data_IF_212168364400
#
_entry.id   IF_212168364400
#
_cell.length_a   1.000
_cell.length_b   1.000
_cell.length_c   1.000
_cell.angle_alpha   90.00
_cell.angle_beta   90.00
_cell.angle_gamma   90.00
#
_symmetry.space_group_name_H-M   'P 1'
#
loop_
_entity.id
_entity.type
_entity.pdbx_description
1 polymer ?
#
# COMPACT_ATOMS: atom_id res chain seq x y z
N UNK A 1 -18.31 -18.46 7.72
CA UNK A 1 -18.68 -19.47 8.00
C UNK A 1 -19.56 -19.57 8.94
N UNK A 2 -21.33 -19.63 9.60
CA UNK A 2 -21.92 -19.84 10.75
C UNK A 2 -22.50 -21.24 10.56
N UNK A 3 -23.10 -21.55 9.56
CA UNK A 3 -23.73 -22.71 9.01
C UNK A 3 -23.35 -22.76 7.60
N UNK A 4 -23.89 -23.94 6.88
CA UNK A 4 -23.93 -24.30 5.53
C UNK A 4 -24.45 -23.32 4.30
N UNK A 5 -25.43 -22.66 4.95
CA UNK A 5 -25.70 -21.46 3.80
C UNK A 5 -25.53 -20.12 4.70
N UNK A 6 -24.89 -19.77 5.92
CA UNK A 6 -24.65 -18.56 6.61
C UNK A 6 -23.39 -18.12 6.56
N UNK A 7 -23.26 -16.97 5.98
CA UNK A 7 -22.14 -16.54 5.66
C UNK A 7 -22.30 -14.98 6.69
N UNK A 8 -21.40 -14.65 7.39
CA UNK A 8 -21.41 -13.32 8.03
C UNK A 8 -20.15 -12.38 7.47
N UNK A 9 -19.71 -11.36 7.18
CA UNK A 9 -18.73 -10.68 7.39
C UNK A 9 -19.33 -9.06 7.87
N UNK A 10 -18.16 -8.90 9.37
CA UNK A 10 -17.89 -7.76 9.94
C UNK A 10 -17.05 -6.81 9.43
N UNK A 11 -17.49 -5.64 9.05
CA UNK A 11 -16.94 -4.13 8.62
C UNK A 11 -16.96 -2.97 9.10
N UNK A 12 -15.92 -2.29 8.37
CA UNK A 12 -16.15 -0.93 9.46
C UNK A 12 -16.35 0.31 7.77
N UNK A 13 -17.30 0.77 7.57
CA UNK A 13 -17.38 1.74 6.05
C UNK A 13 -16.84 3.49 7.04
N UNK A 14 -16.63 4.07 6.05
CA UNK A 14 -15.93 6.04 6.18
C UNK A 14 -15.03 5.73 7.39
N UNK A 15 -13.69 4.59 7.33
CA UNK A 15 -13.27 4.86 8.45
C UNK A 15 -12.29 6.09 8.13
N UNK A 16 -12.53 7.49 8.56
CA UNK A 16 -11.84 8.68 8.62
C UNK A 16 -11.77 9.36 9.92
N UNK A 17 -10.41 9.40 9.98
CA UNK A 17 -10.47 10.11 11.62
C UNK A 17 -10.36 9.08 12.76
N UNK A 18 -10.28 8.40 12.71
CA UNK A 18 -10.95 6.93 13.61
C UNK A 18 -10.06 5.73 13.78
N UNK A 19 -9.81 5.31 15.05
CA UNK A 19 -9.03 3.90 15.53
C UNK A 19 -10.16 2.93 14.59
N UNK A 20 -9.37 1.92 13.93
CA UNK A 20 -9.96 0.70 13.29
C UNK A 20 -9.97 -0.09 14.08
N UNK A 21 -11.43 -0.85 13.66
CA UNK A 21 -11.58 -2.11 15.07
C UNK A 21 -10.96 -3.13 14.61
N UNK A 22 -10.65 -3.73 15.84
CA UNK A 22 -10.13 -5.21 15.79
C UNK A 22 -10.86 -6.32 16.24
N UNK A 23 -10.92 -7.35 15.90
CA UNK A 23 -11.96 -8.32 16.72
C UNK A 23 -10.95 -9.15 16.96
N UNK A 24 -11.73 -9.59 18.85
CA UNK A 24 -11.22 -10.63 19.51
C UNK A 24 -12.17 -11.68 19.55
N UNK A 25 -11.23 -12.89 19.35
CA UNK A 25 -12.16 -14.24 19.73
C UNK A 25 -12.47 -14.47 21.23
N UNK A 26 -13.38 -14.27 21.56
CA UNK A 26 -13.57 -14.57 23.15
C UNK A 26 -13.00 -16.33 22.87
N UNK A 27 -12.34 -16.69 24.00
CA UNK A 27 -11.49 -17.53 23.88
C UNK A 27 -12.27 -19.01 24.87
N UNK A 28 -13.95 -18.50 24.90
CA UNK A 28 -14.87 -19.07 25.88
C UNK A 28 -15.68 -19.74 24.64
N UNK A 29 -15.60 -20.43 23.60
CA UNK A 29 -16.39 -21.16 22.48
C UNK A 29 -17.39 -21.28 22.25
N UNK A 30 -18.01 -19.97 22.96
CA UNK A 30 -19.22 -19.01 21.58
C UNK A 30 -18.54 -18.08 20.95
N UNK A 31 -19.87 -17.98 19.91
CA UNK A 31 -19.48 -17.25 18.98
C UNK A 31 -19.62 -16.01 18.86
N UNK A 32 -19.06 -15.36 20.35
CA UNK A 32 -18.87 -13.67 20.12
C UNK A 32 -17.72 -13.27 20.05
N UNK A 33 -18.13 -12.45 19.14
CA UNK A 33 -17.38 -11.37 19.16
C UNK A 33 -17.14 -9.91 19.53
N UNK A 34 -16.03 -9.74 19.82
CA UNK A 34 -15.55 -8.40 20.95
C UNK A 34 -15.05 -7.35 19.99
N UNK A 35 -15.68 -6.37 20.05
CA UNK A 35 -14.97 -5.02 19.21
C UNK A 35 -13.81 -4.53 20.34
N UNK A 36 -12.64 -4.20 19.96
CA UNK A 36 -11.45 -3.96 20.41
C UNK A 36 -11.43 -2.77 19.66
N UNK A 37 -11.10 -1.27 19.60
CA UNK A 37 -10.18 -0.34 19.04
C UNK A 37 -8.57 0.09 19.83
N UNK A 38 -7.65 -0.06 18.80
CA UNK A 38 -6.17 0.27 18.93
C UNK A 38 -6.45 1.47 19.53
N UNK A 39 -5.26 1.72 20.63
CA UNK A 39 -5.19 3.17 21.40
C UNK A 39 -4.22 3.48 20.85
N UNK A 40 -4.12 5.16 21.45
CA UNK A 40 -2.94 5.74 20.96
C UNK A 40 -1.87 5.40 21.99
N UNK A 41 -0.21 5.48 21.89
CA UNK A 41 0.65 4.94 22.49
C UNK A 41 0.71 5.48 23.77
N UNK A 42 0.96 4.48 24.74
CA UNK A 42 0.92 4.76 26.33
C UNK A 42 -0.29 5.46 27.21
N UNK A 43 -1.53 5.56 25.97
CA UNK A 43 -2.76 5.79 26.81
C UNK A 43 -3.96 4.78 26.83
N UNK A 44 -4.87 4.79 27.01
CA UNK A 44 -6.19 4.41 27.12
C UNK A 44 -7.45 4.99 26.11
N UNK A 45 -6.57 6.35 25.85
CA UNK A 45 -7.61 6.60 24.80
C UNK A 45 -7.38 5.71 23.56
N UNK A 46 -8.36 6.32 22.35
CA UNK A 46 -8.31 5.54 21.06
C UNK A 46 -8.79 6.18 19.81
N UNK A 47 -9.31 7.00 20.37
CA UNK A 47 -9.52 8.27 19.13
C UNK A 47 -9.73 9.69 19.86
N UNK A 48 -8.53 10.79 19.38
CA UNK A 48 -9.02 12.14 19.97
C UNK A 48 -9.74 13.02 18.89
N UNK A 49 -10.52 13.90 18.75
CA UNK A 49 -11.54 13.94 18.12
C UNK A 49 -12.04 15.36 18.79
N UNK A 50 -12.03 16.78 17.65
CA UNK A 50 -12.65 17.62 18.32
C UNK A 50 -14.65 17.14 17.66
N UNK A 51 -15.52 18.14 18.68
CA UNK A 51 -16.89 18.03 18.26
C UNK A 51 -16.97 18.97 17.19
N UNK A 52 -18.03 19.28 15.84
CA UNK A 52 -18.64 17.66 15.85
C UNK A 52 -17.81 16.53 15.36
N UNK A 53 -17.72 15.52 15.49
CA UNK A 53 -17.16 14.06 15.17
C UNK A 53 -18.37 13.57 14.62
N UNK A 54 -17.96 12.36 13.12
CA UNK A 54 -18.62 11.28 13.03
C UNK A 54 -17.59 10.23 13.76
N UNK A 55 -18.52 9.27 13.50
CA UNK A 55 -17.53 7.31 14.29
C UNK A 55 -17.89 6.52 12.45
N UNK A 56 -17.23 5.72 12.40
CA UNK A 56 -16.87 4.77 11.45
C UNK A 56 -18.45 4.30 11.28
N UNK A 57 -19.18 3.77 10.21
CA UNK A 57 -20.51 2.57 10.29
C UNK A 57 -19.74 1.39 10.57
N UNK A 58 -20.76 0.27 11.21
CA UNK A 58 -20.20 -0.55 11.90
C UNK A 58 -21.54 -1.37 11.12
N UNK A 59 -20.86 -2.23 10.27
CA UNK A 59 -21.46 -2.94 9.10
C UNK A 59 -21.23 -4.44 9.53
N UNK A 60 -22.84 -5.21 9.56
CA UNK A 60 -22.63 -6.65 9.40
C UNK A 60 -23.60 -7.21 8.18
N UNK A 61 -22.88 -7.71 7.41
CA UNK A 61 -23.53 -8.35 5.99
C UNK A 61 -23.40 -9.74 6.03
N UNK A 62 -24.62 -10.16 5.88
CA UNK A 62 -25.42 -11.36 5.65
C UNK A 62 -25.97 -12.25 4.74
N UNK A 63 -24.82 -13.02 4.11
CA UNK A 63 -25.29 -14.20 3.21
C UNK A 63 -25.49 -15.30 2.91
N UNK A 64 -26.09 -15.96 1.86
CA UNK A 64 -26.35 -17.44 1.76
C UNK A 64 -25.04 -18.24 1.05
N UNK A 65 -24.16 -17.20 0.61
CA UNK A 65 -22.86 -17.64 -0.03
C UNK A 65 -22.16 -16.60 0.09
N UNK A 66 -20.72 -17.14 -0.22
CA UNK A 66 -19.13 -16.26 -0.39
C UNK A 66 -19.42 -15.09 -1.23
N UNK A 67 -20.05 -15.61 -2.33
CA UNK A 67 -20.48 -14.57 -3.32
C UNK A 67 -20.74 -13.52 -2.68
N UNK A 68 -22.00 -13.84 -1.99
CA UNK A 68 -23.01 -12.92 -1.72
C UNK A 68 -22.99 -11.66 -1.03
N UNK A 69 -21.21 -12.32 -0.26
CA UNK A 69 -20.82 -10.92 0.78
C UNK A 69 -19.34 -10.07 -0.33
N UNK A 70 -19.07 -10.79 -0.87
CA UNK A 70 -18.17 -10.56 -2.24
C UNK A 70 -19.17 -9.05 -2.71
N UNK A 71 -20.19 -9.77 -3.37
CA UNK A 71 -21.15 -8.87 -4.42
C UNK A 71 -21.71 -7.35 -3.52
N UNK A 72 -22.02 -7.54 -2.52
CA UNK A 72 -22.44 -6.71 -1.58
C UNK A 72 -21.68 -5.26 -1.48
N UNK A 73 -22.33 -4.12 -2.22
CA UNK A 73 -21.97 -2.83 -2.24
C UNK A 73 -22.57 -2.33 -0.86
N UNK A 74 -22.86 -2.58 0.28
CA UNK A 74 -22.73 -2.16 1.37
C UNK A 74 -21.88 -1.34 1.90
N UNK A 75 -20.49 -1.94 1.76
CA UNK A 75 -19.37 -0.63 2.70
C UNK A 75 -19.01 0.31 1.33
N UNK A 76 -19.26 -0.04 0.50
CA UNK A 76 -18.90 1.27 -0.83
C UNK A 76 -19.61 2.39 -0.42
N UNK A 77 -21.35 1.82 -0.45
CA UNK A 77 -22.61 2.92 -0.50
C UNK A 77 -22.64 3.60 1.00
N UNK A 78 -22.10 3.21 1.94
CA UNK A 78 -21.76 3.67 2.95
C UNK A 78 -19.99 4.68 3.50
N UNK A 79 -19.68 4.94 2.81
CA UNK A 79 -18.55 5.97 2.54
C UNK A 79 -19.44 7.40 2.16
N UNK A 80 -18.37 8.63 1.92
CA UNK A 80 -18.59 9.55 1.44
C UNK A 80 -18.44 9.29 -0.20
N UNK A 81 -19.14 10.06 -0.96
CA UNK A 81 -18.52 10.37 -2.31
C UNK A 81 -17.22 10.58 -2.40
N UNK A 82 -17.05 9.90 -3.74
CA UNK A 82 -15.08 10.69 -4.15
C UNK A 82 -15.62 11.86 -4.49
N UNK A 83 -14.47 12.57 -3.72
CA UNK A 83 -13.86 14.27 -3.85
C UNK A 83 -13.17 14.12 -5.10
N UNK A 84 -12.58 13.46 -5.98
CA UNK A 84 -12.05 14.05 -6.72
C UNK A 84 -12.79 14.05 -8.56
N UNK A 85 -13.05 15.10 -8.92
CA UNK A 85 -13.58 15.62 -10.20
C UNK A 85 -12.82 14.92 -11.17
N UNK A 86 -11.60 14.62 -11.44
CA UNK A 86 -11.45 13.96 -12.68
C UNK A 86 -10.84 12.47 -11.64
N UNK A 87 -11.14 10.56 -11.86
CA UNK A 87 -10.29 9.88 -11.53
C UNK A 87 -9.99 8.50 -12.82
N UNK A 88 -9.46 9.27 -13.81
CA UNK A 88 -9.00 8.85 -14.71
C UNK A 88 -7.89 8.06 -14.78
N UNK A 89 -7.17 8.81 -13.49
CA UNK A 89 -5.53 8.19 -13.28
C UNK A 89 -5.42 7.01 -12.84
N UNK A 90 -6.64 6.70 -12.06
CA UNK A 90 -6.68 5.61 -11.36
C UNK A 90 -6.62 4.34 -12.33
N UNK A 91 -5.91 3.52 -12.19
CA UNK A 91 -5.99 2.44 -13.36
C UNK A 91 -5.45 0.98 -12.79
N UNK A 92 -6.44 0.40 -11.66
CA UNK A 92 -6.62 -0.68 -11.34
C UNK A 92 -5.90 -2.13 -12.11
N UNK A 93 -4.74 -1.96 -11.88
CA UNK A 93 -4.17 -2.88 -13.07
C UNK A 93 -3.06 -4.57 -11.86
N UNK A 94 -2.57 -5.30 -12.99
CA UNK A 94 -1.89 -6.45 -12.54
C UNK A 94 -0.38 -6.22 -12.61
N UNK A 95 0.42 -6.24 -11.88
CA UNK A 95 1.76 -6.40 -11.45
C UNK A 95 2.49 -7.29 -11.62
N UNK A 96 3.74 -7.81 -11.75
CA UNK A 96 4.38 -8.82 -12.00
C UNK A 96 5.65 -7.93 -11.80
N UNK A 97 7.16 -8.37 -11.13
CA UNK A 97 8.15 -7.87 -10.69
C UNK A 97 9.45 -9.05 -9.91
N UNK A 98 9.98 -7.86 -10.09
CA UNK A 98 11.19 -8.26 -8.93
C UNK A 98 11.15 -8.29 -7.44
N UNK A 99 10.74 -9.47 -6.72
CA UNK A 99 10.37 -9.79 -5.20
C UNK A 99 10.64 -10.96 -4.81
N UNK A 100 9.99 -11.99 -5.52
CA UNK A 100 10.06 -13.41 -4.94
C UNK A 100 11.53 -13.99 -5.15
N UNK A 101 12.39 -13.71 -5.88
CA UNK A 101 13.35 -13.88 -6.36
C UNK A 101 14.49 -13.48 -5.05
N UNK A 102 13.78 -12.47 -4.84
CA UNK A 102 15.02 -11.64 -3.64
C UNK A 102 14.71 -12.47 -2.27
N UNK A 103 13.24 -12.92 -1.72
CA UNK A 103 12.87 -13.51 -0.65
C UNK A 103 13.60 -14.96 -0.87
N UNK A 104 13.92 -15.69 -1.66
CA UNK A 104 14.33 -17.28 -1.38
C UNK A 104 15.61 -17.03 -2.06
N UNK A 105 16.44 -15.97 -1.69
CA UNK A 105 17.67 -15.41 -2.01
C UNK A 105 18.42 -16.25 -3.08
N UNK A 106 17.71 -16.29 -4.02
CA UNK A 106 18.16 -16.11 -5.79
C UNK A 106 18.88 -14.67 -6.08
N UNK A 107 18.05 -13.85 -5.85
CA UNK A 107 18.63 -12.48 -6.29
C UNK A 107 18.89 -11.34 -5.16
N UNK A 108 19.57 -10.35 -4.78
CA UNK A 108 19.35 -9.06 -3.74
C UNK A 108 19.28 -8.15 -3.94
N UNK A 109 18.53 -7.73 -2.85
CA UNK A 109 17.80 -5.74 -2.75
C UNK A 109 18.79 -4.89 -2.90
N UNK A 110 20.55 -5.04 -2.96
CA UNK A 110 21.36 -4.15 -3.16
C UNK A 110 22.58 -4.45 -4.07
N UNK A 111 22.78 -3.42 -5.11
CA UNK A 111 23.82 -3.75 -5.62
C UNK A 111 24.46 -5.01 -5.97
N UNK A 112 25.36 -5.21 -6.90
CA UNK A 112 26.37 -6.52 -6.93
C UNK A 112 25.89 -7.35 -8.01
N UNK A 113 26.88 -8.42 -7.97
CA UNK A 113 26.54 -9.24 -9.08
C UNK A 113 25.27 -10.10 -9.18
N UNK A 114 24.41 -10.26 -8.07
CA UNK A 114 23.06 -11.04 -7.93
C UNK A 114 21.79 -10.20 -7.80
N UNK A 115 22.06 -8.93 -7.96
CA UNK A 115 21.37 -7.66 -7.93
C UNK A 115 19.97 -7.82 -8.53
N UNK A 116 18.95 -7.74 -8.62
CA UNK A 116 17.54 -8.56 -8.91
C UNK A 116 16.91 -7.19 -9.69
N UNK A 117 17.17 -6.02 -9.51
CA UNK A 117 16.74 -4.69 -9.90
C UNK A 117 17.39 -4.21 -10.78
N UNK A 118 18.32 -4.63 -11.31
CA UNK A 118 19.31 -3.85 -12.87
C UNK A 118 18.48 -4.38 -13.81
N UNK A 119 18.84 -3.19 -15.00
CA UNK A 119 18.73 -2.99 -15.84
C UNK A 119 17.86 -4.18 -16.60
N UNK A 120 19.07 -5.26 -16.76
CA UNK A 120 18.74 -6.46 -17.96
C UNK A 120 17.46 -7.20 -17.51
N UNK A 121 17.34 -7.30 -16.03
CA UNK A 121 16.29 -8.42 -15.22
C UNK A 121 15.46 -7.47 -15.25
N UNK A 122 15.08 -6.49 -15.26
CA UNK A 122 13.53 -5.78 -15.26
C UNK A 122 13.16 -5.65 -16.80
N UNK A 123 14.22 -5.50 -17.55
CA UNK A 123 13.39 -5.88 -19.18
C UNK A 123 13.28 -7.23 -19.26
N UNK A 124 13.86 -8.10 -18.69
CA UNK A 124 13.19 -9.51 -18.48
C UNK A 124 11.84 -9.83 -18.38
N UNK A 125 11.42 -8.93 -17.14
CA UNK A 125 9.93 -8.82 -16.22
C UNK A 125 8.85 -7.94 -17.48
N UNK A 126 9.53 -7.18 -18.19
CA UNK A 126 8.72 -6.64 -19.15
C UNK A 126 8.07 -7.04 -20.01
N UNK A 127 9.37 -7.33 -20.42
CA UNK A 127 9.15 -8.81 -21.52
C UNK A 127 8.03 -9.96 -21.08
N UNK A 128 8.14 -10.44 -20.19
CA UNK A 128 6.97 -11.39 -19.73
C UNK A 128 5.73 -10.44 -19.58
N UNK A 129 5.59 -9.02 -19.16
CA UNK A 129 4.50 -8.49 -18.27
C UNK A 129 3.48 -7.91 -19.66
N UNK A 130 4.39 -7.74 -20.88
CA UNK A 130 4.10 -7.74 -22.16
C UNK A 130 3.40 -9.01 -23.32
N UNK A 131 3.76 -9.92 -22.88
CA UNK A 131 3.33 -11.39 -23.55
C UNK A 131 2.12 -11.70 -22.64
N UNK A 132 1.85 -11.75 -21.13
CA UNK A 132 1.04 -11.93 -20.49
C UNK A 132 -0.62 -10.63 -19.85
N UNK A 133 -0.07 -9.79 -21.04
CA UNK A 133 -1.07 -8.89 -20.53
C UNK A 133 -1.46 -8.47 -19.20
N UNK A 134 0.68 -8.15 -18.80
CA UNK A 134 0.41 -7.40 -17.42
C UNK A 134 0.43 -6.24 -17.62
N UNK A 135 -0.11 -4.90 -17.07
CA UNK A 135 -0.32 -3.63 -16.85
C UNK A 135 1.64 -2.94 -16.48
N UNK A 136 1.76 -3.12 -14.90
CA UNK A 136 2.92 -2.99 -14.21
C UNK A 136 4.07 -3.91 -14.02
N UNK A 137 5.27 -3.45 -14.45
CA UNK A 137 6.36 -3.91 -13.60
C UNK A 137 6.47 -3.30 -12.37
N UNK A 138 6.87 -3.90 -11.50
CA UNK A 138 8.03 -3.32 -10.05
C UNK A 138 8.93 -3.86 -9.96
N UNK A 139 10.08 -3.38 -9.60
CA UNK A 139 11.32 -3.74 -9.35
C UNK A 139 11.47 -2.98 -7.69
N UNK A 140 11.45 -4.25 -6.65
CA UNK A 140 11.99 -3.81 -5.33
C UNK A 140 13.61 -3.72 -5.49
N UNK A 141 14.71 -3.12 -4.77
CA UNK A 141 15.57 -2.60 -4.95
C UNK A 141 16.29 -1.71 -6.14
N UNK A 142 15.18 -0.88 -6.95
CA UNK A 142 15.85 -0.47 -8.08
C UNK A 142 16.18 1.15 -7.47
N UNK A 143 16.66 0.89 -6.29
CA UNK A 143 16.85 2.76 -5.37
C UNK A 143 18.20 2.06 -5.24
N UNK A 144 19.61 3.13 -4.82
CA UNK A 144 20.51 3.02 -4.47
C UNK A 144 20.87 3.02 -3.18
N UNK A 145 20.00 3.13 -2.76
CA UNK A 145 20.43 3.48 -1.09
C UNK A 145 19.21 2.15 -0.27
N UNK A 146 19.59 1.48 0.97
CA UNK A 146 18.68 0.42 0.99
C UNK A 146 17.25 1.12 1.77
N UNK A 147 16.40 0.79 2.77
CA UNK A 147 14.96 0.88 3.30
C UNK A 147 16.11 2.15 4.01
N UNK A 148 14.69 3.31 4.34
CA UNK A 148 14.77 4.33 5.20
C UNK A 148 14.72 4.13 6.28
N UNK A 149 15.69 4.65 7.25
CA UNK A 149 15.85 4.31 8.46
C UNK A 149 17.52 3.18 8.88
N UNK A 150 17.45 2.27 7.38
CA UNK A 150 18.84 1.30 7.56
C UNK A 150 20.14 2.32 8.00
N UNK A 151 21.19 1.36 8.46
CA UNK A 151 22.49 1.93 8.65
C UNK A 151 22.87 2.47 7.18
N UNK A 152 23.19 3.66 6.56
CA UNK A 152 23.79 3.61 5.49
C UNK A 152 23.00 4.35 4.64
N UNK A 153 21.22 4.11 4.66
CA UNK A 153 20.08 4.43 3.82
C UNK A 153 19.73 6.11 4.62
N UNK A 154 19.94 6.52 3.50
CA UNK A 154 18.34 7.48 2.99
C UNK A 154 17.69 7.57 1.90
N UNK A 155 17.09 6.74 1.41
CA UNK A 155 16.87 6.58 0.31
C UNK A 155 15.89 7.57 0.18
N UNK A 156 16.30 8.52 -0.80
CA UNK A 156 15.36 9.71 -1.77
C UNK A 156 14.40 9.03 -2.57
N UNK A 157 14.69 7.91 -2.42
CA UNK A 157 13.34 7.19 -3.92
C UNK A 157 13.41 7.56 -4.91
N UNK A 158 14.68 8.73 -5.37
CA UNK A 158 14.59 9.26 -6.68
C UNK A 158 16.16 8.80 -7.28
N UNK A 159 16.94 8.22 -6.76
CA UNK A 159 18.24 7.77 -6.95
C UNK A 159 18.22 6.26 -7.68
N UNK A 160 18.68 5.78 -8.74
CA UNK A 160 18.41 4.24 -9.45
C UNK A 160 19.29 3.60 -9.17
N UNK A 161 19.97 2.80 -8.93
CA UNK A 161 20.95 1.92 -8.40
C UNK A 161 21.79 1.71 -9.34
N UNK A 162 23.18 1.81 -8.83
CA UNK A 162 24.26 1.64 -10.35
C UNK A 162 24.22 0.89 -11.26
N UNK A 163 23.37 0.03 -11.31
CA UNK A 163 23.30 -1.16 -12.48
C UNK A 163 21.92 -1.12 -12.60
N UNK A 164 21.10 -0.19 -12.67
CA UNK A 164 19.56 -0.32 -13.07
C UNK A 164 19.49 1.62 -13.85
N UNK A 165 19.58 1.42 -15.29
CA UNK A 165 19.08 2.78 -15.96
C UNK A 165 18.23 2.69 -15.78
N UNK A 166 17.10 3.88 -15.45
CA UNK A 166 15.78 4.04 -14.82
C UNK A 166 14.96 4.60 -16.44
N UNK A 167 15.62 5.80 -17.12
CA UNK A 167 15.32 5.76 -17.93
C UNK A 167 15.14 4.97 -19.17
N UNK A 168 16.32 4.27 -19.49
CA UNK A 168 16.05 3.24 -20.44
C UNK A 168 14.76 1.60 -19.97
N UNK A 169 14.42 1.72 -19.05
CA UNK A 169 13.59 0.05 -18.62
C UNK A 169 12.39 1.47 -18.76
N UNK A 170 12.04 2.82 -18.43
CA UNK A 170 10.84 3.31 -18.69
C UNK A 170 10.57 2.98 -20.09
N UNK A 171 11.77 4.26 -20.67
CA UNK A 171 11.28 3.78 -22.47
C UNK A 171 11.17 2.34 -22.52
N UNK A 172 11.75 1.36 -22.58
CA UNK A 172 11.56 -0.13 -22.75
C UNK A 172 10.02 -0.26 -22.38
N UNK A 173 10.21 -0.45 -21.17
CA UNK A 173 8.09 -0.94 -20.64
C UNK A 173 7.36 0.24 -21.38
N UNK A 174 7.41 1.32 -21.80
CA UNK A 174 6.52 1.95 -22.79
C UNK A 174 6.42 1.08 -24.19
N UNK A 175 7.28 1.19 -24.58
CA UNK A 175 7.63 0.40 -25.95
C UNK A 175 7.08 -0.80 -26.54
N UNK A 176 6.85 -1.45 -25.01
CA UNK A 176 6.03 -2.96 -25.02
C UNK A 176 4.81 -2.55 -24.38
N UNK A 177 4.37 -1.74 -24.39
CA UNK A 177 2.43 -1.65 -23.09
C UNK A 177 2.75 -1.85 -22.32
N UNK A 178 3.82 -1.49 -21.58
CA UNK A 178 3.93 -1.97 -19.78
C UNK A 178 4.06 -0.35 -19.36
N UNK A 179 3.90 -0.36 -18.14
CA UNK A 179 4.22 0.82 -17.08
C UNK A 179 5.24 0.47 -15.97
N UNK A 180 6.09 1.65 -15.47
CA UNK A 180 7.00 0.82 -14.63
C UNK A 180 6.05 0.98 -13.38
N UNK A 181 5.93 0.86 -12.34
CA UNK A 181 5.28 0.86 -10.98
C UNK A 181 7.07 1.08 -9.93
N UNK A 182 6.69 2.06 -9.08
CA UNK A 182 7.69 2.86 -8.27
C UNK A 182 7.47 1.96 -6.76
N UNK A 183 8.77 1.64 -6.26
CA UNK A 183 8.49 0.86 -5.01
C UNK A 183 9.46 1.59 -3.71
N UNK A 184 8.59 2.23 -3.04
CA UNK A 184 8.87 2.82 -1.54
C UNK A 184 9.05 1.72 -0.47
N UNK A 185 10.66 1.02 -0.24
CA UNK A 185 10.90 0.41 1.40
C UNK A 185 11.00 1.57 2.12
N UNK A 186 10.15 2.13 3.07
CA UNK A 186 10.09 3.33 4.36
C UNK A 186 10.96 2.42 5.20
N UNK A 187 10.73 1.09 5.97
CA UNK A 187 11.48 0.60 6.72
C UNK A 187 10.81 0.87 8.39
N UNK A 188 9.30 1.07 8.26
CA UNK A 188 8.92 1.83 8.90
C UNK A 188 8.99 3.30 9.50
N UNK A 189 9.96 3.90 8.96
CA UNK A 189 10.12 5.68 9.35
C UNK A 189 9.31 6.45 8.29
N UNK A 190 7.85 5.82 8.82
CA UNK A 190 6.91 7.12 7.86
C UNK A 190 6.91 8.60 7.81
N UNK A 191 7.25 9.02 9.02
CA UNK A 191 7.53 10.66 9.44
C UNK A 191 8.27 10.94 8.61
N UNK A 192 9.80 10.21 8.42
CA UNK A 192 10.57 10.88 7.21
C UNK A 192 10.67 10.65 6.20
N UNK A 193 9.75 9.66 5.35
CA UNK A 193 8.85 9.88 4.35
C UNK A 193 7.79 10.82 3.65
N UNK A 194 7.42 10.96 4.64
CA UNK A 194 6.36 11.88 4.78
C UNK A 194 7.30 13.31 4.53
N UNK A 195 8.55 13.82 5.08
CA UNK A 195 8.88 14.71 4.84
C UNK A 195 9.45 14.57 3.59
N UNK A 196 9.25 13.84 2.32
CA UNK A 196 10.02 13.78 0.96
C UNK A 196 9.47 13.63 0.09
N UNK A 197 7.89 13.36 0.20
CA UNK A 197 6.36 13.15 -1.06
C UNK A 197 6.62 13.88 -1.77
N UNK A 198 6.82 15.55 -1.58
CA UNK A 198 6.38 15.90 -2.99
C UNK A 198 7.68 15.79 -3.55
N UNK A 199 9.25 16.14 -3.20
CA UNK A 199 10.67 15.48 -4.26
C UNK A 199 10.16 14.63 -4.68
N UNK A 200 9.71 13.13 -4.33
CA UNK A 200 9.53 11.54 -4.58
C UNK A 200 8.56 11.79 -5.32
N UNK A 201 7.39 12.31 -5.41
CA UNK A 201 6.40 12.12 -6.15
C UNK A 201 6.28 12.79 -7.44
N UNK A 202 6.51 14.28 -7.47
CA UNK A 202 7.49 15.12 -8.53
C UNK A 202 8.43 14.54 -9.09
N UNK A 203 9.06 13.51 -8.66
CA UNK A 203 10.46 13.05 -9.73
C UNK A 203 9.47 11.64 -10.44
N UNK A 204 8.62 10.82 -9.61
CA UNK A 204 7.89 10.02 -10.18
C UNK A 204 6.46 10.32 -11.80
N UNK A 205 6.41 11.69 -11.09
CA UNK A 205 5.25 12.45 -12.28
C UNK A 205 6.02 12.85 -13.23
N UNK A 206 7.74 13.39 -13.44
CA UNK A 206 8.20 13.47 -14.42
C UNK A 206 8.78 12.30 -14.86
N UNK A 207 8.76 11.25 -14.60
CA UNK A 207 9.39 10.32 -15.47
C UNK A 207 8.48 8.73 -15.47
N UNK A 208 7.18 9.27 -15.57
CA UNK A 208 6.05 8.54 -16.09
C UNK A 208 5.82 7.53 -15.53
N UNK A 209 5.85 7.37 -13.71
CA UNK A 209 5.65 6.26 -12.89
C UNK A 209 4.39 6.20 -12.46
N UNK A 210 3.24 5.90 -13.13
CA UNK A 210 2.13 6.21 -12.86
C UNK A 210 1.51 5.81 -11.67
N UNK A 211 2.52 4.64 -11.10
CA UNK A 211 1.94 3.75 -10.10
C UNK A 211 2.56 3.30 -8.52
N UNK A 212 2.38 3.21 -7.46
CA UNK A 212 3.51 2.81 -6.61
C UNK A 212 3.00 1.97 -5.75
N UNK A 213 4.09 1.32 -4.78
CA UNK A 213 3.94 0.47 -3.74
C UNK A 213 4.55 0.53 -2.53
N UNK A 214 4.11 1.46 -1.42
CA UNK A 214 4.66 1.21 -0.22
C UNK A 214 4.98 0.50 0.41
N UNK A 215 6.21 -0.04 0.43
CA UNK A 215 6.54 -1.62 1.39
C UNK A 215 6.94 -1.41 3.35
N UNK A 216 6.81 -2.19 3.61
CA UNK A 216 7.36 -2.65 4.79
C UNK A 216 7.06 -1.11 5.84
N UNK A 217 5.98 -1.09 5.94
CA UNK A 217 5.37 0.16 6.79
C UNK A 217 5.21 -0.48 8.11
N UNK A 218 5.43 -1.84 8.51
CA UNK A 218 5.42 -2.18 9.98
C UNK A 218 4.24 -2.31 10.77
N UNK A 219 4.01 -3.00 11.56
CA UNK A 219 3.30 -3.25 12.54
C UNK A 219 2.69 -1.62 13.48
N UNK A 220 4.15 -0.86 13.60
CA UNK A 220 4.28 0.15 14.20
C UNK A 220 5.15 1.56 13.80
N UNK A 221 4.11 2.21 12.70
CA UNK A 221 4.24 3.12 12.23
C UNK A 221 5.60 4.16 12.77
N UNK A 222 6.39 5.04 12.20
CA UNK A 222 7.36 5.86 13.22
C UNK A 222 8.26 4.93 14.21
N UNK A 223 8.12 4.06 14.61
CA UNK A 223 8.35 2.91 15.74
C UNK A 223 7.37 3.01 17.02
N UNK A 224 6.34 4.13 16.43
CA UNK A 224 5.32 4.39 17.93
C UNK A 224 3.79 3.76 17.85
N UNK A 225 3.33 4.32 16.10
CA UNK A 225 2.24 4.42 16.11
C UNK A 225 1.21 3.20 15.74
N UNK A 226 0.58 2.08 16.20
CA UNK A 226 0.39 1.09 15.76
C UNK A 226 -0.94 1.07 14.82
N UNK A 227 -0.71 0.81 13.40
CA UNK A 227 -1.09 0.79 12.02
C UNK A 227 -2.56 0.91 12.07
N UNK A 228 -3.25 0.28 12.39
CA UNK A 228 -4.68 0.34 12.94
C UNK A 228 -4.81 1.63 13.74
N UNK A 229 -4.07 1.88 14.15
CA UNK A 229 -5.16 3.13 15.44
C UNK A 229 -5.27 4.59 14.31
N UNK A 230 -5.81 5.56 14.92
CA UNK A 230 -6.03 6.44 14.60
C UNK A 230 -5.20 7.58 13.89
N UNK A 231 -4.00 6.74 14.10
CA UNK A 231 -2.73 7.69 13.48
C UNK A 231 -2.84 7.41 12.14
N UNK A 232 -2.09 5.93 12.75
CA UNK A 232 -1.82 5.05 11.27
C UNK A 232 -3.38 5.45 10.21
N UNK A 233 -4.88 5.26 10.36
CA UNK A 233 -5.87 5.80 9.56
C UNK A 233 -5.06 7.22 9.04
N UNK A 234 -5.25 7.88 9.58
CA UNK A 234 -4.79 9.22 9.20
C UNK A 234 -3.56 9.48 7.80
N UNK A 235 -2.28 9.01 8.89
CA UNK A 235 -1.32 8.86 7.99
C UNK A 235 -1.35 8.18 6.10
N UNK A 236 -2.36 6.87 6.42
CA UNK A 236 -2.73 6.26 5.30
C UNK A 236 -3.27 7.26 4.37
N UNK A 237 -4.81 7.83 4.58
CA UNK A 237 -5.01 8.83 4.05
C UNK A 237 -4.72 10.16 3.48
N UNK A 238 -3.85 10.63 4.10
CA UNK A 238 -2.88 11.57 3.64
C UNK A 238 -1.62 11.69 2.78
N UNK A 239 -1.20 9.78 2.73
CA UNK A 239 -0.41 9.87 1.32
C UNK A 239 -1.54 9.56 0.56
N UNK A 240 -2.62 9.07 0.42
CA UNK A 240 -3.52 9.07 -0.62
C UNK A 240 -3.41 9.99 -1.41
N UNK A 241 -4.32 11.14 -0.49
CA UNK A 241 -4.61 12.65 -0.88
C UNK A 241 -3.32 13.41 -1.34
N UNK A 242 -2.03 12.63 -0.87
CA UNK A 242 -0.80 13.22 -1.54
C UNK A 242 -0.33 12.47 -2.72
N UNK A 243 -0.67 11.31 -2.99
CA UNK A 243 -0.43 10.48 -4.27
C UNK A 243 -1.10 11.17 -5.64
N UNK A 244 -2.44 11.09 -5.37
CA UNK A 244 -3.52 11.72 -5.55
C UNK A 244 -3.35 13.25 -6.51
N UNK A 245 -2.29 14.04 -5.94
CA UNK A 245 -2.10 15.31 -6.60
C UNK A 245 -1.35 15.55 -7.76
N UNK A 246 -0.23 14.04 -7.59
CA UNK A 246 0.82 14.13 -8.79
C UNK A 246 -0.19 12.65 -9.26
N UNK A 247 -1.61 12.27 -9.36
CA UNK A 247 -2.08 11.62 -10.46
C UNK A 247 -1.24 10.37 -10.74
N UNK A 248 -1.00 9.66 -9.55
CA UNK A 248 0.36 8.11 -9.23
C UNK A 248 -1.20 7.42 -8.20
N UNK A 249 -1.50 6.50 -8.95
CA UNK A 249 -2.00 5.53 -8.25
C UNK A 249 -1.55 4.53 -6.85
#
# INVERSE_FOLDING_TARGET
KIDDNLYISLYEADLTDYAKKKKKNSRQGNNTLESALVPWPDEKVKVKASTPHKTPWRTIQIASSPGGLIESKLIQNLNDPCDYENIDWIDPAKYCGVWWSLHIGKETWSGGPQHGANTKNVKRYIDFAAKNDIEYVLAEGWYKYGPLGTKGGSPEFITPADDLDLEEVVNYAHENGVKFMAYNETGCQVEEYRKIWDKVFQFYEENDMTAIKVGHVGGRLADKYHHHGQWGVNYYQELIEKTAQYHID
#
